data_IF_087998260769
#
_entry.id   IF_087998260769
#
_cell.length_a   1.000
_cell.length_b   1.000
_cell.length_c   1.000
_cell.angle_alpha   90.00
_cell.angle_beta   90.00
_cell.angle_gamma   90.00
#
_symmetry.space_group_name_H-M   'P 1'
#
loop_
_entity.id
_entity.type
_entity.pdbx_description
1 polymer ?
#
# COMPACT_ATOMS: atom_id res chain seq x y z
N UNK A 1 -6.94 9.83 -45.23
CA UNK A 1 -6.03 10.73 -44.54
C UNK A 1 -6.16 10.52 -43.50
N UNK A 2 -5.82 9.20 -42.83
CA UNK A 2 -5.55 7.98 -41.72
C UNK A 2 -4.19 8.33 -40.87
N UNK A 3 -4.11 9.59 -40.38
CA UNK A 3 -3.05 9.81 -39.54
C UNK A 3 -3.06 8.72 -38.01
N UNK A 4 -3.10 7.70 -38.00
CA UNK A 4 -2.36 6.90 -37.25
C UNK A 4 -1.30 6.84 -36.39
N UNK A 5 -1.38 8.12 -35.10
CA UNK A 5 0.05 8.16 -34.80
C UNK A 5 0.08 6.98 -33.48
N UNK A 6 1.55 6.67 -34.14
CA UNK A 6 2.41 6.00 -32.84
C UNK A 6 1.92 5.78 -31.56
N UNK A 7 1.85 7.30 -30.83
CA UNK A 7 1.96 7.56 -29.37
C UNK A 7 0.67 6.74 -28.74
N UNK A 8 -0.54 7.44 -29.63
CA UNK A 8 -1.86 6.25 -28.49
C UNK A 8 -2.05 4.98 -28.75
N UNK A 9 -0.94 4.45 -29.63
CA UNK A 9 -0.90 3.13 -29.03
C UNK A 9 0.01 2.77 -27.72
N UNK A 10 0.99 3.23 -27.79
CA UNK A 10 1.68 3.31 -26.76
C UNK A 10 1.15 3.79 -25.49
N UNK A 11 0.23 4.72 -25.09
CA UNK A 11 -0.81 5.40 -24.15
C UNK A 11 -1.27 4.15 -23.61
N UNK A 12 -2.40 3.27 -24.67
CA UNK A 12 -3.26 2.48 -24.71
C UNK A 12 -2.74 1.08 -23.73
N UNK A 13 -1.28 0.48 -24.22
CA UNK A 13 -0.85 -0.70 -23.61
C UNK A 13 -0.08 0.02 -22.27
N UNK A 14 0.43 0.87 -21.79
CA UNK A 14 0.68 2.01 -20.52
C UNK A 14 -0.41 1.85 -19.56
N UNK A 15 -1.45 2.24 -20.07
CA UNK A 15 -2.79 2.06 -19.12
C UNK A 15 -3.01 0.57 -19.15
N UNK A 16 -2.91 -0.44 -19.84
CA UNK A 16 -3.30 -1.73 -19.69
C UNK A 16 -2.13 -2.35 -18.19
N UNK A 17 -1.14 -2.78 -18.63
CA UNK A 17 0.19 -2.14 -17.86
C UNK A 17 -0.33 -2.20 -16.66
N UNK A 18 -0.37 -0.71 -16.76
CA UNK A 18 -0.78 0.01 -14.93
C UNK A 18 -1.99 -0.56 -14.41
N UNK A 19 -2.61 -0.93 -15.12
CA UNK A 19 -4.20 -1.67 -14.54
C UNK A 19 -4.02 -3.10 -14.30
N UNK A 20 -3.52 -4.16 -14.82
CA UNK A 20 -2.06 -5.42 -14.67
C UNK A 20 -1.81 -5.25 -13.40
N UNK A 21 -0.63 -4.39 -13.14
CA UNK A 21 0.08 -4.46 -12.31
C UNK A 21 -0.79 -3.73 -10.78
N UNK A 22 -1.70 -2.95 -11.30
CA UNK A 22 -2.58 -2.51 -9.77
C UNK A 22 -3.35 -3.19 -9.38
N UNK A 23 -3.71 -4.51 -10.41
CA UNK A 23 -4.94 -5.30 -10.19
C UNK A 23 -4.32 -6.69 -9.24
N UNK A 24 -3.36 -7.35 -9.49
CA UNK A 24 -2.47 -8.06 -8.66
C UNK A 24 -2.43 -8.47 -7.64
N UNK A 25 -1.64 -7.23 -6.64
CA UNK A 25 -1.79 -7.10 -5.26
C UNK A 25 -3.09 -7.41 -4.51
N UNK A 26 -4.50 -6.93 -5.23
CA UNK A 26 -5.77 -6.93 -4.86
C UNK A 26 -5.92 -8.69 -4.67
N UNK A 27 -5.84 -9.48 -5.94
CA UNK A 27 -5.99 -10.13 -6.41
C UNK A 27 -5.28 -11.75 -5.59
N UNK A 28 -4.02 -11.03 -5.09
CA UNK A 28 -3.11 -11.90 -4.03
C UNK A 28 -3.77 -11.04 -2.46
N UNK A 29 -4.17 -10.57 -2.24
CA UNK A 29 -5.17 -10.36 -1.12
C UNK A 29 -6.62 -11.00 -0.98
N UNK A 30 -7.58 -11.24 -2.17
CA UNK A 30 -7.97 -11.97 -1.51
C UNK A 30 -7.96 -13.70 -1.57
N UNK A 31 -6.84 -13.75 -2.84
CA UNK A 31 -6.82 -15.46 -2.46
C UNK A 31 -6.36 -15.94 -0.92
N UNK A 32 -4.99 -15.10 -0.35
CA UNK A 32 -4.47 -15.23 0.61
C UNK A 32 -5.93 -14.74 1.86
N UNK A 33 -6.81 -14.34 1.64
CA UNK A 33 -8.31 -13.99 2.40
C UNK A 33 -8.60 -15.27 2.63
N UNK A 34 -9.03 -15.80 1.31
CA UNK A 34 -9.53 -16.95 1.58
C UNK A 34 -9.16 -18.29 2.02
N UNK A 35 -8.02 -18.84 1.51
CA UNK A 35 -6.53 -19.22 2.44
C UNK A 35 -6.55 -19.26 4.20
N UNK A 36 -6.94 -18.05 4.32
CA UNK A 36 -6.54 -17.36 5.74
C UNK A 36 -7.78 -17.74 6.78
N UNK A 37 -9.14 -17.70 5.68
CA UNK A 37 -10.14 -18.32 6.56
C UNK A 37 -10.58 -19.69 6.45
N UNK A 38 -9.63 -20.51 5.42
CA UNK A 38 -10.17 -21.92 5.38
C UNK A 38 -9.27 -22.00 6.38
N UNK A 39 -8.03 -21.59 6.61
CA UNK A 39 -7.13 -22.43 7.56
C UNK A 39 -7.56 -21.96 8.97
N UNK A 40 -8.10 -21.01 9.25
CA UNK A 40 -8.79 -20.83 10.63
C UNK A 40 -10.01 -21.40 10.97
N UNK A 41 -11.08 -21.54 10.12
CA UNK A 41 -11.45 -22.80 10.51
C UNK A 41 -11.74 -23.97 10.97
N UNK A 42 -10.38 -24.72 10.07
CA UNK A 42 -9.72 -25.38 10.09
C UNK A 42 -8.83 -25.41 11.80
N UNK A 43 -8.48 -24.42 12.34
CA UNK A 43 -7.94 -24.53 13.71
C UNK A 43 -8.75 -24.48 14.63
N UNK A 44 -10.56 -23.83 14.00
CA UNK A 44 -11.00 -23.73 15.56
C UNK A 44 -11.79 -25.33 15.42
N UNK A 45 -11.91 -25.50 14.93
CA UNK A 45 -12.40 -27.45 14.51
C UNK A 45 -11.47 -28.01 15.68
N UNK A 46 -10.20 -27.32 15.30
CA UNK A 46 -9.38 -28.79 16.19
C UNK A 46 -9.63 -28.66 18.05
N UNK A 47 -10.05 -27.34 18.56
CA UNK A 47 -10.11 -27.07 19.43
C UNK A 47 -9.16 -27.47 20.52
N UNK A 48 -8.02 -27.33 19.89
CA UNK A 48 -6.53 -27.37 20.75
C UNK A 48 -6.04 -26.33 21.45
N UNK A 49 -6.82 -24.85 20.63
CA UNK A 49 -5.89 -23.77 20.97
C UNK A 49 -7.55 -22.35 21.17
N UNK A 50 -7.32 -21.62 22.65
CA UNK A 50 -8.61 -20.73 22.35
C UNK A 50 -8.36 -20.34 21.22
N UNK A 51 -9.61 -19.54 20.94
CA UNK A 51 -10.30 -18.71 19.66
C UNK A 51 -9.04 -17.55 19.53
N UNK A 52 -9.03 -16.88 20.72
CA UNK A 52 -8.71 -15.19 21.51
C UNK A 52 -6.58 -15.54 21.10
N UNK A 53 -6.65 -16.87 21.35
CA UNK A 53 -5.16 -16.96 21.00
C UNK A 53 -4.50 -17.25 19.36
N UNK A 54 -5.56 -18.10 18.83
CA UNK A 54 -5.18 -18.39 17.67
C UNK A 54 -5.69 -16.93 16.81
N UNK A 55 -6.91 -16.28 16.91
CA UNK A 55 -6.80 -14.76 16.65
C UNK A 55 -5.92 -13.71 16.53
N UNK A 56 -5.19 -13.71 17.82
CA UNK A 56 -4.00 -13.01 17.63
C UNK A 56 -2.53 -13.67 16.88
N UNK A 57 -2.41 -14.95 17.24
CA UNK A 57 -1.39 -15.21 16.05
C UNK A 57 -1.91 -15.16 14.90
N UNK A 58 -2.80 -15.19 14.41
CA UNK A 58 -3.24 -14.54 13.05
C UNK A 58 -3.06 -13.40 12.54
N UNK A 59 -3.31 -12.55 13.33
CA UNK A 59 -3.26 -11.03 13.36
C UNK A 59 -2.03 -10.63 13.58
N UNK A 60 -1.00 -10.85 14.43
CA UNK A 60 0.78 -10.64 14.45
C UNK A 60 1.00 -11.30 13.57
N UNK A 61 0.79 -12.49 12.74
CA UNK A 61 1.75 -13.02 11.26
C UNK A 61 1.14 -11.86 10.36
N UNK A 62 -0.06 -11.58 10.25
CA UNK A 62 -0.49 -10.51 9.10
C UNK A 62 -0.24 -9.18 9.37
N UNK A 63 0.73 -8.98 10.31
CA UNK A 63 0.82 -7.56 10.48
C UNK A 63 2.49 -7.35 10.87
N UNK A 64 2.82 -8.17 11.17
CA UNK A 64 4.07 -7.94 11.38
C UNK A 64 5.40 -8.15 10.29
N UNK A 65 4.82 -9.20 9.10
CA UNK A 65 5.51 -9.31 8.08
C UNK A 65 5.53 -8.18 7.02
N UNK A 66 4.35 -7.55 6.82
CA UNK A 66 3.86 -6.40 5.55
C UNK A 66 4.89 -5.16 6.56
N UNK A 67 5.16 -4.72 7.74
CA UNK A 67 5.55 -3.87 8.92
C UNK A 67 6.90 -3.68 8.78
N UNK A 68 7.91 -5.19 8.54
CA UNK A 68 9.05 -5.02 8.53
C UNK A 68 9.23 -5.39 6.97
N UNK A 69 8.66 -5.46 5.85
CA UNK A 69 8.71 -5.33 4.54
C UNK A 69 8.39 -4.02 4.03
N UNK A 70 7.97 -3.17 4.56
CA UNK A 70 7.79 -1.64 4.59
C UNK A 70 8.76 -0.91 4.87
N UNK A 71 9.56 -1.42 6.26
CA UNK A 71 10.91 -0.81 6.41
C UNK A 71 11.98 -0.84 5.46
N UNK A 72 11.68 -1.96 5.43
CA UNK A 72 12.60 -2.94 3.71
C UNK A 72 12.82 -1.79 2.29
N UNK A 73 11.32 -1.55 2.21
CA UNK A 73 11.41 -0.98 0.93
C UNK A 73 11.63 0.58 0.94
N UNK A 74 12.16 1.01 2.02
CA UNK A 74 12.69 2.67 1.98
C UNK A 74 13.91 2.38 2.37
N UNK A 75 14.57 1.45 2.22
CA UNK A 75 16.31 1.18 1.90
C UNK A 75 16.39 0.73 0.34
N UNK A 76 15.49 0.14 0.20
CA UNK A 76 15.57 -0.88 -1.04
C UNK A 76 14.87 -0.09 -2.52
N UNK A 77 14.09 0.76 -2.23
CA UNK A 77 12.89 1.28 -3.26
C UNK A 77 13.93 1.68 -4.42
N UNK A 78 15.19 1.56 -4.75
CA UNK A 78 15.37 2.10 -6.63
C UNK A 78 15.02 1.31 -7.77
N UNK A 79 14.57 0.30 -7.73
CA UNK A 79 13.81 -0.32 -8.87
C UNK A 79 12.44 -0.42 -8.77
N UNK A 80 11.78 0.02 -9.28
CA UNK A 80 10.17 -0.26 -9.83
C UNK A 80 9.45 -1.14 -10.09
N UNK A 81 10.20 -2.66 -10.39
CA UNK A 81 9.50 -3.63 -10.22
C UNK A 81 10.21 -4.22 -9.05
N UNK A 82 10.98 -3.76 -8.32
CA UNK A 82 11.49 -4.22 -6.79
C UNK A 82 10.48 -3.94 -6.05
N UNK A 83 9.79 -2.65 -6.01
CA UNK A 83 9.17 -1.70 -5.38
C UNK A 83 6.93 -2.56 -5.16
N UNK A 84 6.95 -3.38 -6.88
CA UNK A 84 5.97 -3.56 -7.13
C UNK A 84 5.71 -4.83 -6.35
N UNK A 85 6.82 -5.74 -6.66
CA UNK A 85 6.64 -6.72 -5.98
C UNK A 85 6.56 -7.16 -4.77
N UNK A 86 7.36 -6.13 -3.93
CA UNK A 86 7.00 -6.41 -2.30
C UNK A 86 6.07 -5.73 -1.90
N UNK A 87 5.32 -4.92 -2.82
CA UNK A 87 4.49 -4.09 -2.16
C UNK A 87 3.09 -4.88 -1.96
N UNK A 88 3.08 -6.06 -3.36
CA UNK A 88 2.22 -6.87 -3.49
C UNK A 88 2.03 -8.09 -2.37
N UNK A 89 3.44 -8.66 -2.15
CA UNK A 89 3.63 -9.73 -1.19
C UNK A 89 3.27 -8.71 0.32
N UNK A 90 3.53 -7.80 0.04
CA UNK A 90 2.85 -6.91 1.51
C UNK A 90 1.37 -7.18 2.10
N UNK A 91 0.55 -6.93 0.68
CA UNK A 91 -0.79 -6.86 0.78
C UNK A 91 -1.61 -8.32 0.78
N UNK A 92 -0.94 -9.37 -0.05
CA UNK A 92 -0.91 -9.77 0.17
C UNK A 92 -1.19 -11.01 1.66
N UNK A 93 0.23 -10.58 2.28
CA UNK A 93 0.42 -11.23 3.63
C UNK A 93 -1.11 -10.54 4.34
N UNK A 94 -0.93 -9.46 4.42
CA UNK A 94 -2.19 -8.24 5.37
C UNK A 94 -3.79 -9.23 5.14
N UNK A 95 -4.02 -10.05 3.28
CA UNK A 95 -4.89 -10.52 3.97
C UNK A 95 -5.56 -11.33 5.04
N UNK A 96 -4.26 -11.97 5.21
CA UNK A 96 -5.01 -12.92 6.45
C UNK A 96 -5.64 -12.24 7.79
N UNK A 97 -5.76 -10.65 8.13
CA UNK A 97 -5.97 -10.23 8.91
C UNK A 97 -7.76 -10.40 8.67
N UNK A 98 -8.53 -10.64 7.84
CA UNK A 98 -9.65 -11.45 7.17
C UNK A 98 -10.29 -12.26 8.33
N UNK A 99 -9.23 -13.40 8.57
CA UNK A 99 -9.28 -14.32 9.69
C UNK A 99 -9.02 -14.36 11.43
N UNK A 100 -8.56 -12.98 11.54
CA UNK A 100 -8.32 -12.40 12.87
C UNK A 100 -9.37 -11.61 13.26
N UNK A 101 -9.30 -10.27 12.87
CA UNK A 101 -10.05 -9.33 13.55
C UNK A 101 -11.55 -9.30 13.41
N UNK A 102 -12.07 -9.87 12.21
CA UNK A 102 -13.75 -9.87 11.95
C UNK A 102 -14.29 -10.27 12.94
N UNK A 103 -13.62 -11.52 13.45
CA UNK A 103 -14.48 -12.68 14.55
C UNK A 103 -14.05 -12.01 15.85
N UNK A 104 -13.39 -10.87 15.81
CA UNK A 104 -13.06 -10.22 17.41
C UNK A 104 -14.27 -9.33 17.68
N UNK A 105 -15.23 -8.46 17.71
CA UNK A 105 -16.04 -8.02 17.87
C UNK A 105 -17.39 -8.85 18.05
N UNK A 106 -17.85 -9.83 17.37
CA UNK A 106 -18.68 -10.77 17.22
C UNK A 106 -18.30 -11.55 18.73
N UNK A 107 -17.36 -12.06 19.10
CA UNK A 107 -17.13 -12.78 20.60
C UNK A 107 -17.36 -12.22 21.55
N UNK A 108 -16.56 -10.61 21.51
CA UNK A 108 -16.65 -9.35 22.71
C UNK A 108 -17.89 -9.06 22.90
N UNK A 109 -19.19 -8.82 21.71
CA UNK A 109 -20.54 -8.57 22.21
C UNK A 109 -21.29 -8.46 20.66
N UNK A 110 -21.56 -9.74 20.95
CA UNK A 110 -22.98 -9.78 19.76
C UNK A 110 -23.74 -8.59 19.17
N UNK A 111 -24.64 -8.37 20.58
CA UNK A 111 -25.60 -7.15 20.23
C UNK A 111 -25.28 -5.73 19.73
N UNK A 112 -23.78 -5.50 20.29
CA UNK A 112 -23.23 -4.24 20.08
C UNK A 112 -22.07 -4.38 18.90
N UNK A 113 -21.61 -5.54 17.80
CA UNK A 113 -20.54 -5.57 16.94
C UNK A 113 -20.65 -4.39 15.85
N UNK A 114 -21.97 -4.15 15.82
CA UNK A 114 -22.44 -3.28 14.02
C UNK A 114 -21.94 -1.86 15.06
N UNK A 115 -22.02 -1.58 15.56
CA UNK A 115 -21.79 -0.02 17.05
C UNK A 115 -20.45 0.01 16.63
N UNK A 116 -19.80 -0.89 17.38
CA UNK A 116 -18.40 -0.91 17.68
C UNK A 116 -17.68 -1.18 16.44
N UNK A 117 -17.62 -1.99 15.32
CA UNK A 117 -17.24 -1.97 13.93
C UNK A 117 -17.23 -0.33 13.65
N UNK A 118 -18.48 -0.31 13.79
CA UNK A 118 -18.67 1.05 12.87
C UNK A 118 -17.72 2.55 13.75
N UNK A 119 -17.46 2.59 14.57
CA UNK A 119 -16.64 3.66 15.12
C UNK A 119 -15.68 3.28 15.39
N UNK A 120 -15.19 1.87 15.32
CA UNK A 120 -13.54 1.77 15.06
C UNK A 120 -13.20 2.02 13.22
N UNK A 121 -14.16 1.91 12.64
CA UNK A 121 -14.14 2.35 11.37
C UNK A 121 -13.82 3.46 10.93
N UNK A 122 -14.91 4.72 11.55
CA UNK A 122 -14.88 6.23 11.34
C UNK A 122 -13.56 6.65 11.76
N UNK A 123 -12.95 6.13 13.04
CA UNK A 123 -11.52 6.22 13.58
C UNK A 123 -10.62 5.88 12.46
N UNK A 124 -10.70 4.68 11.61
CA UNK A 124 -9.45 4.32 10.66
C UNK A 124 -10.24 4.92 9.37
N UNK A 125 -10.79 5.68 9.25
CA UNK A 125 -11.13 6.55 8.11
C UNK A 125 -10.32 8.18 8.63
N UNK A 126 -10.67 8.59 9.43
CA UNK A 126 -10.03 10.07 10.39
C UNK A 126 -8.51 9.80 10.26
N UNK A 127 -7.77 8.21 10.92
CA UNK A 127 -6.13 8.43 10.53
C UNK A 127 -5.93 8.35 9.08
N UNK A 128 -6.58 7.65 8.29
CA UNK A 128 -6.19 7.86 6.89
C UNK A 128 -6.70 9.26 6.06
N UNK A 129 -7.21 9.69 5.96
CA UNK A 129 -7.41 10.80 6.04
C UNK A 129 -6.54 12.39 6.41
N UNK A 130 -5.87 11.81 7.94
CA UNK A 130 -5.05 12.73 8.32
C UNK A 130 -3.28 12.40 7.76
N UNK A 131 -3.27 10.88 7.10
CA UNK A 131 -2.05 10.09 6.69
C UNK A 131 -1.87 10.86 5.44
N UNK A 132 -3.21 10.98 4.09
CA UNK A 132 -3.02 12.01 3.16
C UNK A 132 -2.61 13.26 2.97
N UNK A 133 -2.90 13.60 4.30
CA UNK A 133 -3.32 15.18 4.00
C UNK A 133 -1.68 15.22 5.03
N UNK A 134 -0.53 14.71 5.58
CA UNK A 134 0.83 14.57 5.51
C UNK A 134 1.61 14.53 4.74
N UNK A 135 0.93 13.29 3.76
CA UNK A 135 1.42 12.96 2.79
C UNK A 135 1.94 14.06 1.54
N UNK A 136 0.49 14.57 1.21
CA UNK A 136 0.40 15.93 0.32
C UNK A 136 1.26 17.17 0.73
N UNK A 137 1.23 17.89 2.34
CA UNK A 137 2.46 18.82 2.67
C UNK A 137 4.30 18.00 2.51
N UNK A 138 4.02 16.93 2.61
CA UNK A 138 5.31 16.69 2.65
C UNK A 138 6.34 16.66 0.94
N UNK A 139 4.97 15.78 0.46
CA UNK A 139 5.74 16.13 -1.05
C UNK A 139 5.48 17.61 -1.91
N UNK A 140 4.68 18.23 -1.59
CA UNK A 140 4.84 19.43 -1.75
C UNK A 140 5.99 20.03 -1.79
N UNK A 141 6.86 19.88 -0.51
CA UNK A 141 8.13 20.71 -0.44
C UNK A 141 9.51 19.96 -1.23
N UNK A 142 9.07 18.72 -1.18
CA UNK A 142 9.65 18.34 -2.25
C UNK A 142 10.22 18.47 -3.57
N UNK A 143 9.06 19.01 -4.06
CA UNK A 143 8.52 19.09 -5.53
C UNK A 143 9.21 20.90 -5.53
N UNK A 144 9.07 21.53 -4.91
CA UNK A 144 9.40 22.53 -4.53
C UNK A 144 10.75 22.76 -4.74
N UNK A 145 11.62 21.68 -3.68
CA UNK A 145 13.22 21.91 -4.10
C UNK A 145 13.19 21.28 -5.12
N UNK A 146 13.07 20.37 -5.88
CA UNK A 146 13.34 19.66 -7.06
C UNK A 146 13.20 21.16 -8.10
N UNK A 147 11.79 22.03 -7.87
CA UNK A 147 11.73 22.90 -9.16
C UNK A 147 12.31 23.91 -8.77
N UNK A 148 12.32 24.47 -7.97
CA UNK A 148 13.90 24.85 -6.80
C UNK A 148 14.76 25.28 -7.23
N UNK A 149 15.47 24.01 -6.74
CA UNK A 149 16.94 23.72 -7.83
C UNK A 149 17.05 23.90 -8.68
N UNK A 150 16.16 23.12 -9.66
CA UNK A 150 16.20 23.28 -11.61
C UNK A 150 16.09 24.92 -11.79
N UNK A 151 15.24 25.66 -11.15
CA UNK A 151 15.30 27.40 -11.37
C UNK A 151 16.84 27.90 -10.83
N UNK A 152 17.39 27.57 -9.30
CA UNK A 152 18.12 28.45 -9.52
C UNK A 152 19.93 27.48 -10.14
N UNK A 153 19.69 26.03 -10.85
CA UNK A 153 20.61 25.97 -11.81
C UNK A 153 20.33 26.53 -12.81
N UNK A 154 19.19 26.81 -13.82
CA UNK A 154 18.46 27.68 -14.25
C UNK A 154 19.48 29.22 -14.46
N UNK A 155 19.34 30.03 -13.15
CA UNK A 155 19.86 31.11 -12.43
C UNK A 155 21.42 30.87 -12.65
N UNK A 156 22.14 29.83 -12.11
CA UNK A 156 24.02 29.68 -11.70
C UNK A 156 24.20 29.06 -13.42
N UNK A 157 24.24 29.89 -14.62
CA UNK A 157 25.48 29.86 -15.16
C UNK A 157 25.60 31.01 -15.20
N UNK A 158 27.42 31.39 -14.37
CA UNK A 158 28.01 32.19 -14.23
C UNK A 158 28.85 33.04 -15.06
N UNK A 159 28.72 34.71 -14.98
CA UNK A 159 29.11 35.64 -15.82
C UNK A 159 30.39 35.51 -16.16
N UNK A 160 30.83 35.57 -17.29
CA UNK A 160 32.23 36.66 -17.65
C UNK A 160 33.40 36.42 -18.44
N UNK A 161 33.58 36.28 -19.62
CA UNK A 161 35.17 36.93 -20.00
C UNK A 161 36.07 36.03 -21.00
N UNK A 162 36.05 36.12 -22.05
CA UNK A 162 37.57 35.99 -22.88
C UNK A 162 37.34 36.40 -24.02
N UNK A 163 38.03 37.67 -24.29
CA UNK A 163 38.86 37.96 -25.71
C UNK A 163 38.10 38.09 -26.90
N UNK A 164 38.76 39.35 -27.59
CA UNK A 164 39.36 40.05 -29.24
C UNK A 164 38.18 39.03 -30.02
N UNK A 165 37.38 40.07 -30.94
CA UNK A 165 37.84 40.66 -32.18
C UNK A 165 37.15 42.02 -32.46
#
# INVERSE_FOLDING_TARGET
MTMKLPEQKNFSIEIFINGLLSSLPYLGKYIMAVCASYLADYLRQSNRMTTTTARKAFTTFAVLPPGLMMIAQIFMGHNRVFAVTIFTIQLTLNGAVTAGYLGNGLDIAPNFSGTIFGLANTLSSLSGFLSNFMVGWLTQKNDVLHVGGQLIDDCEEPKDGSTMD
#
